data_IF_792071155040
#
_entry.id   IF_792071155040
#
_cell.length_a   1.000
_cell.length_b   1.000
_cell.length_c   1.000
_cell.angle_alpha   90.00
_cell.angle_beta   90.00
_cell.angle_gamma   90.00
#
_symmetry.space_group_name_H-M   'P 1'
#
loop_
_entity.id
_entity.type
_entity.pdbx_description
1 polymer ?
#
# COMPACT_ATOMS: atom_id res chain seq x y z
N UNK A 1 -12.88 -15.94 -34.03
CA UNK A 1 -11.44 -14.83 -33.04
C UNK A 1 -12.30 -13.72 -32.25
N UNK A 2 -11.84 -13.25 -31.29
CA UNK A 2 -12.84 -12.39 -29.92
C UNK A 2 -12.70 -10.83 -30.80
N UNK A 3 -13.29 -9.96 -30.86
CA UNK A 3 -13.33 -8.85 -30.75
C UNK A 3 -12.14 -8.13 -30.21
N UNK A 4 -10.87 -7.19 -30.84
CA UNK A 4 -10.18 -6.34 -29.85
C UNK A 4 -10.87 -6.02 -28.68
N UNK A 5 -10.19 -5.91 -27.55
CA UNK A 5 -10.17 -5.23 -26.55
C UNK A 5 -9.71 -4.03 -26.24
N UNK A 6 -10.52 -2.77 -25.90
CA UNK A 6 -10.30 -1.56 -25.50
C UNK A 6 -9.68 -1.06 -23.76
N UNK A 7 -9.22 -0.87 -23.40
CA UNK A 7 -9.10 -0.45 -21.67
C UNK A 7 -8.41 0.53 -22.20
N UNK A 8 -9.25 1.81 -21.70
CA UNK A 8 -8.36 3.59 -21.04
C UNK A 8 -8.11 3.41 -19.61
N UNK A 9 -6.49 3.99 -19.43
CA UNK A 9 -5.50 4.05 -18.59
C UNK A 9 -5.57 5.46 -17.68
N UNK A 10 -5.93 5.62 -16.74
CA UNK A 10 -5.68 6.71 -16.01
C UNK A 10 -4.68 6.82 -15.05
N UNK A 11 -3.69 7.19 -14.93
CA UNK A 11 -2.50 7.12 -13.54
C UNK A 11 -2.38 8.84 -12.89
N UNK A 12 -2.96 8.41 -11.82
CA UNK A 12 -2.28 9.74 -10.94
C UNK A 12 -1.12 9.41 -9.84
N UNK A 13 -0.81 9.85 -9.78
CA UNK A 13 0.87 9.28 -8.93
C UNK A 13 2.27 9.01 -9.58
N UNK A 14 3.19 9.76 -10.22
CA UNK A 14 4.06 8.89 -11.42
C UNK A 14 5.66 9.52 -10.92
N UNK A 15 5.34 9.47 -9.43
CA UNK A 15 6.64 8.91 -8.55
C UNK A 15 7.13 7.54 -8.48
N UNK A 16 7.82 7.57 -7.97
CA UNK A 16 8.76 5.88 -7.93
C UNK A 16 8.17 4.81 -8.24
N UNK A 17 7.25 4.93 -7.68
CA UNK A 17 6.32 3.21 -8.13
C UNK A 17 5.27 3.56 -9.65
N UNK A 18 4.91 5.00 -9.32
CA UNK A 18 4.02 5.46 -11.06
C UNK A 18 5.07 5.27 -11.55
N UNK A 19 6.31 5.56 -12.09
CA UNK A 19 7.54 5.15 -12.82
C UNK A 19 7.50 3.78 -12.98
N UNK A 20 7.90 2.99 -12.22
CA UNK A 20 8.15 1.94 -12.48
C UNK A 20 7.01 1.07 -12.89
N UNK A 21 5.76 1.30 -12.70
CA UNK A 21 4.25 0.85 -13.52
C UNK A 21 4.35 1.12 -14.76
N UNK A 22 4.59 2.71 -14.98
CA UNK A 22 4.19 3.01 -16.47
C UNK A 22 5.05 2.09 -17.45
N UNK A 23 6.58 1.93 -16.62
CA UNK A 23 7.30 1.45 -18.38
C UNK A 23 7.13 0.06 -17.69
N UNK A 24 6.76 -1.07 -16.96
CA UNK A 24 5.69 -2.16 -17.37
C UNK A 24 4.37 -2.30 -17.86
N UNK A 25 3.61 -1.46 -17.80
CA UNK A 25 2.66 -0.84 -18.31
C UNK A 25 2.27 -1.09 -19.89
N UNK A 26 3.70 -0.22 -20.45
CA UNK A 26 4.49 -0.29 -21.84
C UNK A 26 4.67 -1.68 -22.55
N UNK A 27 5.56 -2.19 -21.44
CA UNK A 27 5.84 -3.21 -22.14
C UNK A 27 4.67 -4.60 -21.79
N UNK A 28 3.43 -4.44 -21.04
CA UNK A 28 2.40 -4.65 -20.84
C UNK A 28 1.69 -4.68 -22.69
N UNK A 29 1.52 -3.35 -23.03
CA UNK A 29 0.36 -3.43 -23.41
C UNK A 29 1.11 -3.67 -24.82
N UNK A 30 2.56 -3.33 -25.29
CA UNK A 30 2.59 -4.25 -26.40
C UNK A 30 2.64 -5.56 -26.45
N UNK A 31 2.98 -6.58 -25.29
CA UNK A 31 2.69 -7.87 -25.29
C UNK A 31 1.16 -8.07 -25.32
N UNK A 32 0.15 -7.45 -25.33
CA UNK A 32 -1.33 -7.70 -25.12
C UNK A 32 -1.97 -7.33 -26.34
N UNK A 33 -1.04 -6.30 -27.33
CA UNK A 33 -1.50 -5.55 -28.45
C UNK A 33 -1.56 -6.93 -30.01
N UNK A 34 -0.53 -7.90 -29.30
CA UNK A 34 0.21 -8.76 -30.44
C UNK A 34 -0.47 -9.78 -30.20
N UNK A 35 -1.07 -10.53 -29.71
CA UNK A 35 -2.16 -11.56 -29.41
C UNK A 35 -2.86 -12.05 -30.74
N UNK A 36 -2.68 -13.10 -31.18
CA UNK A 36 -3.17 -13.59 -32.46
C UNK A 36 -4.71 -13.71 -32.27
N UNK A 37 -4.96 -14.13 -30.77
CA UNK A 37 -6.65 -14.73 -31.03
C UNK A 37 -7.42 -13.26 -30.18
N UNK A 38 -7.30 -12.85 -29.60
CA UNK A 38 -7.95 -11.34 -28.69
C UNK A 38 -6.95 -10.90 -28.09
N UNK A 39 -6.19 -9.87 -28.96
CA UNK A 39 -5.25 -8.54 -29.07
C UNK A 39 -6.49 -7.40 -27.94
N UNK A 40 -5.30 -6.94 -27.00
CA UNK A 40 -6.13 -5.72 -26.38
C UNK A 40 -5.29 -4.69 -25.76
N UNK A 41 -5.51 -3.69 -26.61
CA UNK A 41 -4.73 -2.23 -26.93
C UNK A 41 -5.49 -1.65 -24.91
N UNK A 42 -4.37 -1.06 -24.33
CA UNK A 42 -4.07 -0.27 -23.32
C UNK A 42 -3.51 0.63 -23.84
N UNK A 43 -4.56 2.24 -23.82
CA UNK A 43 -4.14 3.38 -23.97
C UNK A 43 -4.60 4.65 -22.10
N UNK A 44 -2.98 4.84 -22.53
CA UNK A 44 -3.14 5.99 -21.40
C UNK A 44 -3.81 7.32 -21.77
N UNK A 45 -4.54 7.80 -21.00
CA UNK A 45 -5.48 8.21 -21.54
C UNK A 45 -5.58 10.28 -20.27
N UNK A 46 -4.48 9.77 -19.36
CA UNK A 46 -4.80 10.48 -17.97
C UNK A 46 -3.29 10.31 -17.51
N UNK A 47 -2.20 11.16 -17.12
CA UNK A 47 -1.61 11.41 -16.29
C UNK A 47 -1.47 12.44 -14.95
N UNK A 48 -0.94 12.44 -13.96
CA UNK A 48 -1.31 13.35 -12.97
C UNK A 48 -0.03 13.65 -11.70
N UNK A 49 0.18 14.48 -11.28
CA UNK A 49 1.24 14.93 -10.16
C UNK A 49 0.31 15.40 -9.37
N UNK A 50 0.89 15.83 -7.87
CA UNK A 50 0.48 17.00 -7.14
C UNK A 50 0.36 18.69 -7.60
N UNK A 51 1.16 18.75 -9.02
CA UNK A 51 2.01 20.36 -9.75
C UNK A 51 1.36 20.02 -11.14
N UNK A 52 1.02 18.44 -12.24
CA UNK A 52 1.13 18.84 -13.16
C UNK A 52 -0.36 17.57 -13.66
N UNK A 53 -0.93 17.84 -14.39
CA UNK A 53 -1.95 17.17 -15.07
C UNK A 53 -1.46 17.16 -16.78
N UNK A 54 -1.74 15.85 -17.30
CA UNK A 54 -1.61 15.62 -19.01
C UNK A 54 -2.78 14.61 -18.77
N UNK A 55 -3.87 14.92 -20.14
CA UNK A 55 -5.03 14.47 -20.26
C UNK A 55 -5.80 14.55 -21.65
N UNK A 56 -6.41 13.84 -22.36
CA UNK A 56 -6.43 13.20 -24.03
C UNK A 56 -8.00 14.16 -23.97
N UNK A 57 -8.62 14.84 -24.41
CA UNK A 57 -10.04 15.27 -24.20
C UNK A 57 -11.08 14.62 -25.25
N UNK A 58 -10.40 13.74 -26.03
CA UNK A 58 -11.06 13.22 -26.66
C UNK A 58 -11.28 11.72 -26.75
N UNK A 59 -9.68 11.20 -25.54
CA UNK A 59 -9.60 10.05 -25.29
C UNK A 59 -8.64 9.19 -26.48
N UNK A 60 -7.82 9.77 -27.11
CA UNK A 60 -6.49 9.56 -27.78
C UNK A 60 -5.52 9.11 -27.24
N UNK A 61 -5.14 7.72 -27.26
CA UNK A 61 -4.08 7.19 -26.27
C UNK A 61 -2.24 8.57 -26.21
N UNK A 62 -2.08 9.23 -25.32
CA UNK A 62 -1.19 9.69 -24.78
C UNK A 62 0.47 8.60 -25.13
N UNK A 63 1.09 9.16 -25.33
CA UNK A 63 2.63 8.40 -25.56
C UNK A 63 3.32 7.44 -24.36
N UNK A 64 3.41 6.46 -24.31
CA UNK A 64 4.34 5.75 -23.28
C UNK A 64 5.37 6.31 -23.29
N UNK A 65 6.18 6.84 -24.47
CA UNK A 65 7.78 7.22 -24.55
C UNK A 65 7.91 8.60 -24.68
N UNK A 66 7.42 9.31 -24.39
CA UNK A 66 7.61 10.84 -24.03
C UNK A 66 6.64 11.34 -23.22
N UNK A 67 5.76 10.48 -22.26
CA UNK A 67 4.94 10.92 -20.73
C UNK A 67 5.19 12.03 -20.30
N UNK A 68 6.48 11.41 -19.80
CA UNK A 68 7.61 12.55 -19.03
C UNK A 68 7.96 14.12 -19.13
N UNK A 69 8.06 13.84 -20.40
CA UNK A 69 8.94 15.28 -20.96
C UNK A 69 7.48 16.35 -21.55
N UNK A 70 6.13 15.09 -21.66
CA UNK A 70 5.05 15.58 -21.95
C UNK A 70 4.26 16.65 -21.28
N UNK A 71 4.06 15.74 -19.80
CA UNK A 71 3.55 16.05 -18.32
C UNK A 71 4.14 17.34 -17.51
N UNK A 72 6.05 16.97 -18.01
CA UNK A 72 6.28 18.60 -17.54
C UNK A 72 6.05 19.62 -18.72
N UNK A 73 5.93 19.45 -19.48
CA UNK A 73 5.87 20.48 -20.85
C UNK A 73 4.07 21.00 -20.47
N UNK A 74 3.12 20.37 -20.03
CA UNK A 74 2.10 20.57 -19.69
C UNK A 74 1.73 21.38 -19.27
N UNK A 75 0.83 22.68 -19.48
CA UNK A 75 0.17 23.63 -18.86
C UNK A 75 -1.12 23.87 -18.50
N UNK A 76 -1.78 22.61 -18.51
CA UNK A 76 -2.89 22.79 -18.05
C UNK A 76 -3.13 22.55 -16.86
N UNK A 77 -4.58 23.34 -16.30
CA UNK A 77 -4.94 23.64 -14.88
C UNK A 77 -4.94 21.78 -14.09
N UNK A 78 -4.59 21.74 -13.15
CA UNK A 78 -5.18 20.71 -12.72
C UNK A 78 -6.67 20.73 -12.15
N UNK A 79 -7.27 19.78 -12.38
CA UNK A 79 -8.75 19.34 -12.45
C UNK A 79 -8.95 18.63 -10.69
N UNK A 80 -9.99 19.29 -10.36
CA UNK A 80 -10.21 19.06 -9.27
C UNK A 80 -10.84 17.23 -9.08
N UNK A 81 -11.06 15.85 -8.14
CA UNK A 81 -11.29 14.79 -8.74
C UNK A 81 -12.26 14.57 -8.99
N UNK A 82 -13.39 15.27 -8.84
CA UNK A 82 -14.64 14.89 -9.29
C UNK A 82 -14.62 15.34 -10.77
N UNK A 83 -14.04 16.24 -11.08
CA UNK A 83 -14.23 16.49 -12.97
C UNK A 83 -13.41 15.65 -13.23
N UNK A 84 -12.16 14.94 -12.50
CA UNK A 84 -11.37 13.80 -13.11
C UNK A 84 -12.47 12.42 -13.23
N UNK A 85 -13.23 12.29 -12.38
CA UNK A 85 -14.07 11.16 -12.04
C UNK A 85 -15.23 11.17 -13.20
N UNK A 86 -15.70 12.53 -13.86
CA UNK A 86 -16.79 12.97 -14.57
C UNK A 86 -15.97 12.77 -15.94
N UNK A 87 -15.16 12.77 -16.30
CA UNK A 87 -14.04 13.11 -17.49
C UNK A 87 -13.38 11.56 -17.72
N UNK A 88 -13.57 10.74 -16.68
CA UNK A 88 -13.54 8.93 -16.90
C UNK A 88 -14.48 8.47 -17.33
N UNK A 89 -15.52 8.54 -16.82
CA UNK A 89 -16.84 8.14 -16.71
C UNK A 89 -17.67 8.28 -18.03
N UNK A 90 -16.90 9.58 -18.88
CA UNK A 90 -16.94 9.93 -20.02
C UNK A 90 -16.53 8.90 -21.28
N UNK A 91 -15.40 8.27 -21.01
CA UNK A 91 -14.97 7.12 -22.42
C UNK A 91 -15.83 6.35 -22.91
N UNK A 92 -15.51 6.20 -23.92
CA UNK A 92 -15.76 5.27 -25.13
C UNK A 92 -16.07 3.43 -24.66
N UNK A 93 -15.84 3.02 -23.49
CA UNK A 93 -15.12 1.99 -22.97
C UNK A 93 -14.47 1.67 -21.59
N UNK A 94 -13.97 0.52 -21.16
CA UNK A 94 -13.81 -0.13 -20.07
C UNK A 94 -12.64 1.17 -19.52
N UNK A 95 -12.67 1.43 -18.09
CA UNK A 95 -11.74 2.74 -17.76
C UNK A 95 -11.05 2.13 -16.33
N UNK A 96 -9.84 1.86 -16.51
CA UNK A 96 -9.13 1.46 -15.63
C UNK A 96 -8.06 3.06 -14.56
N UNK A 97 -8.75 2.92 -13.42
CA UNK A 97 -7.96 4.17 -12.77
C UNK A 97 -6.91 3.65 -11.85
N UNK A 98 -5.32 3.82 -11.83
CA UNK A 98 -4.04 3.82 -11.20
C UNK A 98 -3.73 4.69 -10.33
N UNK A 99 -4.45 4.37 -8.77
CA UNK A 99 -3.72 5.68 -8.16
C UNK A 99 -2.32 5.29 -7.38
N UNK A 100 -1.17 5.73 -7.54
CA UNK A 100 0.03 5.23 -7.48
C UNK A 100 0.49 6.19 -6.80
N UNK A 101 -0.10 6.87 -5.24
CA UNK A 101 0.08 7.57 -4.50
C UNK A 101 -0.62 7.77 -3.08
N UNK A 102 -0.05 8.13 -1.84
CA UNK A 102 -0.34 7.79 -0.62
C UNK A 102 -1.45 8.80 -0.31
N UNK A 103 -2.40 9.48 -1.23
CA UNK A 103 -3.20 10.79 -0.68
C UNK A 103 -4.46 10.06 -0.30
N UNK A 104 -4.68 10.72 1.16
CA UNK A 104 -6.45 10.45 1.73
C UNK A 104 -7.02 11.06 0.44
N UNK A 105 -7.20 12.15 -0.30
CA UNK A 105 -8.11 12.74 -1.11
C UNK A 105 -8.03 11.86 -2.39
N UNK A 106 -7.33 11.31 -2.86
CA UNK A 106 -7.67 10.79 -3.55
C UNK A 106 -8.49 8.79 -3.49
N UNK A 107 -8.47 8.22 -2.31
CA UNK A 107 -8.81 7.72 -1.64
C UNK A 107 -10.23 7.49 -1.08
N UNK A 108 -10.52 8.92 -0.44
CA UNK A 108 -11.81 9.21 -0.89
C UNK A 108 -12.59 9.50 -1.96
N UNK A 109 -12.22 9.89 -3.10
CA UNK A 109 -12.53 10.09 -3.90
C UNK A 109 -13.33 8.35 -4.89
N UNK A 110 -12.89 7.60 -4.52
CA UNK A 110 -12.61 5.72 -4.79
C UNK A 110 -14.25 5.56 -5.30
N UNK A 111 -15.29 6.19 -4.10
CA UNK A 111 -16.49 5.68 -4.22
C UNK A 111 -17.18 6.54 -5.26
N UNK A 112 -16.71 7.54 -5.37
CA UNK A 112 -17.38 8.22 -6.84
C UNK A 112 -17.23 7.78 -8.55
N UNK A 113 -15.32 7.17 -8.59
CA UNK A 113 -15.01 6.44 -9.60
C UNK A 113 -15.82 5.04 -9.87
N UNK A 114 -15.64 4.64 -8.65
CA UNK A 114 -17.11 3.19 -8.68
C UNK A 114 -17.95 3.08 -9.30
N UNK A 115 -18.87 4.38 -8.84
CA UNK A 115 -20.26 4.70 -9.14
C UNK A 115 -20.26 4.92 -10.71
N UNK A 116 -18.89 5.41 -10.75
CA UNK A 116 -18.96 5.96 -12.58
C UNK A 116 -18.42 4.71 -13.41
N UNK A 117 -18.37 3.45 -13.23
CA UNK A 117 -18.21 2.45 -13.54
C UNK A 117 -16.43 2.15 -14.27
N UNK A 118 -15.89 2.85 -13.48
CA UNK A 118 -14.31 3.37 -13.31
C UNK A 118 -13.54 2.42 -12.52
N UNK A 119 -13.32 1.27 -12.76
CA UNK A 119 -12.10 0.22 -11.92
C UNK A 119 -11.22 0.90 -11.00
N UNK A 120 -10.58 0.77 -10.36
CA UNK A 120 -9.51 1.61 -9.38
C UNK A 120 -8.85 0.30 -9.33
N UNK A 121 -7.48 0.37 -9.33
CA UNK A 121 -6.24 -0.10 -8.83
C UNK A 121 -5.11 0.42 -8.22
N UNK A 122 -4.25 -0.04 -7.10
CA UNK A 122 -4.05 1.06 -6.24
C UNK A 122 -3.07 -0.24 -4.97
N UNK A 123 -1.90 0.94 -5.13
CA UNK A 123 -0.98 0.80 -3.76
C UNK A 123 -1.05 1.09 -2.42
N UNK A 124 -2.46 2.24 -2.10
CA UNK A 124 -3.01 3.36 -1.56
C UNK A 124 -3.52 2.61 -0.52
N UNK A 125 -3.19 2.50 0.74
CA UNK A 125 -3.54 1.87 1.33
C UNK A 125 -4.67 2.71 1.74
N UNK A 126 -4.98 3.83 2.16
CA UNK A 126 -5.62 5.23 2.93
C UNK A 126 -7.17 5.05 2.73
N UNK A 127 -7.83 3.96 1.72
CA UNK A 127 -9.00 3.59 1.14
C UNK A 127 -9.57 2.52 1.74
N UNK A 128 -8.67 1.73 2.01
CA UNK A 128 -8.45 0.33 3.10
C UNK A 128 -8.36 0.52 4.41
N UNK A 129 -7.69 1.37 4.73
CA UNK A 129 -7.05 1.45 6.25
C UNK A 129 -7.78 2.70 7.21
N UNK A 130 -8.52 3.66 6.26
CA UNK A 130 -9.04 4.75 7.01
C UNK A 130 -10.15 4.52 7.60
N UNK A 131 -11.40 5.30 7.89
CA UNK A 131 -12.22 4.79 8.13
C UNK A 131 -13.43 4.07 8.25
N UNK A 132 -14.02 2.76 8.88
CA UNK A 132 -14.55 1.73 8.47
C UNK A 132 -15.65 1.97 7.49
N UNK A 133 -16.38 3.61 7.80
CA UNK A 133 -17.16 3.67 6.75
C UNK A 133 -16.42 4.16 5.33
N UNK A 134 -15.42 4.50 5.08
CA UNK A 134 -15.07 4.73 4.01
C UNK A 134 -14.53 2.96 3.01
N UNK A 135 -14.24 2.55 3.92
CA UNK A 135 -14.33 1.34 3.07
C UNK A 135 -15.27 0.30 2.62
N UNK A 136 -16.56 0.19 3.95
CA UNK A 136 -17.97 0.13 3.33
C UNK A 136 -18.31 0.94 2.34
N UNK A 137 -18.43 2.17 2.17
CA UNK A 137 -19.03 2.88 0.97
C UNK A 137 -17.74 2.39 -0.36
N UNK A 138 -16.79 2.24 -0.17
CA UNK A 138 -16.13 1.63 -1.79
C UNK A 138 -16.85 0.26 -2.19
N UNK A 139 -16.71 -0.38 -1.02
CA UNK A 139 -17.18 -2.20 -1.60
C UNK A 139 -18.52 -2.01 -2.21
N UNK A 140 -19.42 -0.81 -1.24
CA UNK A 140 -20.68 -1.21 -1.72
C UNK A 140 -20.94 -0.43 -3.42
N UNK A 141 -19.79 0.96 -3.37
CA UNK A 141 -19.71 0.89 -4.80
C UNK A 141 -19.55 0.50 -5.88
N UNK A 142 -18.33 -0.32 -5.29
CA UNK A 142 -18.00 -1.75 -6.80
C UNK A 142 -18.94 -2.87 -6.81
N UNK A 143 -19.61 -3.21 -5.46
CA UNK A 143 -20.94 -3.86 -5.67
C UNK A 143 -22.13 -3.67 -6.48
N UNK A 144 -22.63 -1.69 -6.65
CA UNK A 144 -23.39 -1.30 -7.49
C UNK A 144 -23.84 -1.49 -9.27
N UNK A 145 -25.08 -1.41 -9.14
CA UNK A 145 -24.86 -2.27 -10.97
C UNK A 145 -24.46 -1.66 -11.91
N UNK A 146 -23.60 -1.89 -12.65
CA UNK A 146 -22.66 -0.83 -13.41
C UNK A 146 -21.39 -0.03 -12.46
N UNK A 147 -20.85 -0.76 -11.57
CA UNK A 147 -19.68 -0.22 -10.56
C UNK A 147 -18.77 -0.71 -11.04
N UNK A 148 -17.60 -0.20 -11.15
CA UNK A 148 -16.24 -0.50 -11.52
C UNK A 148 -15.60 -1.50 -10.22
N UNK A 149 -14.34 -2.03 -10.60
CA UNK A 149 -13.93 -3.28 -10.26
C UNK A 149 -12.65 -2.37 -9.16
N UNK A 150 -12.49 -3.27 -7.88
CA UNK A 150 -11.52 -2.12 -6.84
C UNK A 150 -10.32 -3.30 -6.69
N UNK A 151 -9.52 -3.32 -6.78
CA UNK A 151 -8.18 -3.77 -6.58
C UNK A 151 -6.77 -3.02 -5.57
N UNK A 152 -6.63 -3.93 -5.14
CA UNK A 152 -5.75 -3.40 -3.82
C UNK A 152 -4.33 -4.29 -3.29
N UNK A 153 -4.32 -5.18 -4.21
CA UNK A 153 -3.11 -6.05 -3.72
C UNK A 153 -2.10 -5.83 -3.61
N UNK A 154 -1.51 -4.63 -3.36
CA UNK A 154 -0.18 -3.82 -3.06
C UNK A 154 -0.32 -3.08 -1.75
N UNK A 155 -1.46 -3.14 -1.65
CA UNK A 155 -1.22 -1.96 0.29
C UNK A 155 -0.98 -2.97 1.06
N UNK A 156 -1.05 -4.30 0.80
CA UNK A 156 -0.45 -5.48 1.42
C UNK A 156 0.52 -6.95 0.85
N UNK A 157 1.79 -6.60 1.73
CA UNK A 157 2.86 -7.70 0.92
C UNK A 157 3.47 -7.02 -0.14
N UNK A 158 3.26 -5.58 -0.94
CA UNK A 158 3.49 -4.97 -2.02
C UNK A 158 3.31 -6.26 -3.77
N UNK A 159 4.07 -7.02 -3.59
CA UNK A 159 4.12 -7.63 -4.94
C UNK A 159 3.21 -9.35 -4.86
N UNK A 160 3.40 -9.84 -3.68
CA UNK A 160 2.79 -11.02 -3.13
C UNK A 160 1.30 -11.17 -3.35
N UNK A 161 1.48 -12.69 -3.67
CA UNK A 161 0.01 -12.34 -3.69
C UNK A 161 -0.80 -12.57 -2.37
N UNK A 162 -1.06 -11.55 -1.40
CA UNK A 162 -1.68 -11.79 -0.33
C UNK A 162 -3.49 -11.54 -0.50
N UNK A 163 -4.11 -10.61 -0.35
CA UNK A 163 -5.30 -9.99 -0.52
C UNK A 163 -6.06 -10.77 -1.97
N UNK A 164 -5.16 -11.17 -2.50
CA UNK A 164 -6.24 -12.18 -3.69
C UNK A 164 -6.06 -13.58 -3.16
N UNK A 165 -4.92 -14.30 -2.62
CA UNK A 165 -5.41 -15.42 -2.07
C UNK A 165 -6.37 -15.44 -0.67
N UNK A 166 -5.88 -14.51 0.35
CA UNK A 166 -7.20 -14.43 1.13
C UNK A 166 -8.59 -14.49 0.66
N UNK A 167 -9.21 -13.65 -0.50
CA UNK A 167 -10.02 -13.48 -0.99
C UNK A 167 -10.94 -14.41 -1.79
N UNK A 168 -9.58 -15.25 -2.76
CA UNK A 168 -9.99 -16.49 -3.34
C UNK A 168 -10.47 -17.71 -2.35
N UNK A 169 -9.98 -17.85 -1.36
CA UNK A 169 -10.45 -18.85 0.29
C UNK A 169 -11.87 -18.28 0.59
N UNK A 170 -11.65 -17.39 1.32
CA UNK A 170 -12.97 -16.59 1.90
C UNK A 170 -14.22 -17.18 0.79
N UNK A 171 -14.25 -16.40 -0.33
CA UNK A 171 -14.98 -16.94 -1.36
C UNK A 171 -15.51 -18.24 -1.41
N UNK A 172 -14.55 -19.02 -1.82
CA UNK A 172 -14.84 -20.86 -1.69
C UNK A 172 -15.36 -21.18 -0.41
N UNK A 173 -15.41 -20.75 0.65
CA UNK A 173 -16.03 -21.01 1.96
C UNK A 173 -14.83 -21.35 2.84
N UNK A 174 -13.88 -21.12 2.82
CA UNK A 174 -12.89 -21.20 3.63
C UNK A 174 -13.01 -19.89 4.86
N UNK A 175 -12.68 -20.38 6.05
CA UNK A 175 -12.75 -19.55 7.43
C UNK A 175 -11.58 -19.23 7.91
N UNK A 176 -11.30 -17.74 7.75
CA UNK A 176 -9.93 -17.50 8.41
C UNK A 176 -10.09 -17.46 9.72
N UNK A 177 -8.99 -18.45 10.77
CA UNK A 177 -9.20 -18.37 12.32
C UNK A 177 -8.12 -17.38 12.34
N UNK A 178 -7.12 -17.72 12.21
CA UNK A 178 -5.84 -16.69 12.15
C UNK A 178 -4.59 -15.98 10.97
N UNK A 179 -4.19 -15.04 11.28
CA UNK A 179 -3.47 -13.94 10.58
C UNK A 179 -2.31 -13.87 11.17
N UNK A 180 -1.07 -14.41 11.17
CA UNK A 180 0.11 -13.59 11.85
C UNK A 180 1.01 -13.40 10.89
N UNK A 181 2.11 -12.77 10.65
CA UNK A 181 2.98 -12.53 10.12
C UNK A 181 3.90 -11.15 10.40
N UNK A 182 5.11 -10.52 9.18
CA UNK A 182 5.86 -9.47 9.40
C UNK A 182 5.35 -9.14 8.39
N UNK A 183 4.72 -7.86 8.56
CA UNK A 183 4.16 -6.92 7.38
C UNK A 183 4.73 -5.79 7.01
N UNK A 184 6.10 -5.47 7.84
CA UNK A 184 6.88 -4.43 7.53
C UNK A 184 8.47 -4.61 7.29
N UNK A 185 8.88 -4.67 6.15
CA UNK A 185 10.26 -4.46 5.40
C UNK A 185 11.48 -4.15 6.19
N UNK A 186 11.17 -2.79 6.51
CA UNK A 186 12.23 -1.99 7.56
C UNK A 186 12.07 -3.10 8.79
N UNK A 187 11.27 -3.35 9.68
CA UNK A 187 11.24 -4.26 10.88
C UNK A 187 11.42 -5.74 10.57
N UNK A 188 11.02 -6.00 9.94
CA UNK A 188 11.86 -7.50 9.04
C UNK A 188 13.28 -7.45 9.35
N UNK A 189 13.92 -6.73 8.27
CA UNK A 189 15.43 -5.91 8.05
C UNK A 189 16.16 -5.93 9.75
N UNK A 190 15.50 -5.04 10.49
CA UNK A 190 16.15 -4.83 12.06
C UNK A 190 15.57 -5.54 12.93
N UNK A 191 15.22 -6.44 13.18
CA UNK A 191 14.91 -7.80 13.81
C UNK A 191 15.29 -8.87 13.19
N UNK A 192 15.82 -9.26 12.05
CA UNK A 192 16.76 -10.37 11.13
C UNK A 192 18.28 -9.78 11.58
N UNK A 193 18.42 -8.74 12.05
CA UNK A 193 19.91 -8.18 12.16
C UNK A 193 20.55 -8.54 13.77
N UNK A 194 19.06 -7.64 14.33
CA UNK A 194 19.51 -7.37 15.88
C UNK A 194 19.31 -8.99 16.40
N UNK A 195 18.31 -9.68 15.70
CA UNK A 195 18.05 -10.86 16.63
C UNK A 195 18.39 -12.08 15.48
N UNK A 196 19.56 -12.32 15.42
CA UNK A 196 19.18 -13.31 13.93
C UNK A 196 19.02 -14.25 14.88
N UNK A 197 18.55 -15.47 13.69
CA UNK A 197 18.42 -17.13 13.83
C UNK A 197 20.13 -17.49 14.35
N UNK A 198 20.57 -18.42 15.29
CA UNK A 198 21.98 -18.54 15.55
C UNK A 198 22.54 -17.85 16.92
N UNK A 199 21.86 -16.61 17.50
CA UNK A 199 22.40 -15.47 18.25
C UNK A 199 23.11 -14.38 17.50
N UNK A 200 23.41 -14.19 18.51
CA UNK A 200 24.35 -12.47 18.49
C UNK A 200 23.72 -11.58 17.61
N UNK A 201 23.82 -10.76 17.14
CA UNK A 201 23.51 -9.66 16.62
C UNK A 201 23.75 -8.26 17.65
N UNK A 202 23.79 -6.96 17.35
CA UNK A 202 24.25 -5.57 17.91
C UNK A 202 23.14 -5.25 18.44
N UNK A 203 23.70 -4.20 19.06
CA UNK A 203 22.81 -2.97 19.98
C UNK A 203 21.98 -2.94 18.62
N UNK A 204 20.28 -2.49 19.31
CA UNK A 204 19.55 -2.02 18.40
C UNK A 204 20.06 -0.53 17.92
N UNK A 205 19.73 0.24 18.10
CA UNK A 205 20.08 1.43 18.17
C UNK A 205 21.40 1.35 16.65
N UNK A 206 22.31 0.66 16.59
CA UNK A 206 23.55 0.56 15.82
C UNK A 206 22.87 0.06 14.08
N UNK A 207 21.37 -1.17 14.70
CA UNK A 207 21.22 -1.70 13.46
C UNK A 207 19.89 -0.60 12.86
N UNK A 208 19.33 0.25 13.46
CA UNK A 208 18.73 1.29 13.10
C UNK A 208 19.13 2.31 12.28
N UNK A 209 20.44 2.69 12.43
CA UNK A 209 21.41 3.91 11.96
C UNK A 209 21.84 2.86 10.59
N UNK A 210 22.37 1.73 10.90
CA UNK A 210 22.95 1.08 9.60
C UNK A 210 21.44 0.60 8.61
N UNK A 211 20.28 0.90 8.73
CA UNK A 211 19.48 0.52 7.89
C UNK A 211 19.08 1.73 7.48
N UNK A 212 18.95 3.21 8.04
CA UNK A 212 19.01 4.20 7.73
C UNK A 212 20.06 4.99 6.77
N UNK A 213 21.43 4.40 6.95
CA UNK A 213 22.46 4.49 5.96
C UNK A 213 22.61 3.93 4.51
N UNK A 214 21.68 2.52 4.80
CA UNK A 214 21.29 1.60 3.71
C UNK A 214 20.13 2.20 2.74
N UNK A 215 19.26 3.20 3.58
CA UNK A 215 17.81 4.05 2.36
C UNK A 215 16.66 2.62 2.68
N UNK A 216 16.85 2.10 4.28
CA UNK A 216 15.60 0.80 4.68
C UNK A 216 15.00 1.31 5.33
N UNK A 217 14.83 2.89 6.09
CA UNK A 217 13.88 3.46 6.69
C UNK A 217 13.67 4.60 6.06
N UNK A 218 12.38 5.43 6.19
CA UNK A 218 11.98 6.29 5.63
C UNK A 218 13.02 7.38 6.43
N UNK A 219 13.00 9.24 5.97
CA UNK A 219 13.67 10.00 6.26
C UNK A 219 13.93 10.14 7.81
N UNK A 220 13.01 10.17 8.86
CA UNK A 220 12.67 9.58 9.70
C UNK A 220 12.40 8.43 10.37
N UNK A 221 13.33 7.66 11.04
CA UNK A 221 12.99 6.31 11.60
C UNK A 221 11.87 5.97 11.98
N UNK A 222 11.23 7.14 12.62
CA UNK A 222 10.10 7.09 13.93
C UNK A 222 8.92 6.51 12.91
N UNK A 223 9.00 6.91 11.78
CA UNK A 223 7.96 6.63 11.03
C UNK A 223 7.62 5.20 10.56
N UNK A 224 8.91 4.69 10.77
CA UNK A 224 8.81 3.11 10.69
C UNK A 224 8.55 2.66 12.10
N UNK A 225 8.72 3.22 13.02
CA UNK A 225 9.15 2.03 14.31
C UNK A 225 8.06 2.65 15.23
N UNK A 226 7.05 3.68 14.88
CA UNK A 226 5.52 3.37 15.50
C UNK A 226 4.87 2.13 15.71
N UNK A 227 5.16 1.65 14.40
CA UNK A 227 4.17 0.65 13.78
C UNK A 227 3.17 0.91 13.04
N UNK A 228 2.37 2.10 12.78
CA UNK A 228 1.18 2.36 12.22
C UNK A 228 1.13 1.92 10.54
N UNK A 229 2.35 1.70 9.85
CA UNK A 229 2.48 0.90 8.54
C UNK A 229 1.89 -0.32 8.84
N UNK A 230 2.12 -0.87 10.15
CA UNK A 230 1.94 -2.26 10.09
C UNK A 230 0.28 -2.46 10.78
N UNK A 231 0.19 -1.84 11.66
CA UNK A 231 -1.46 -1.26 12.09
C UNK A 231 -2.33 -1.30 10.69
N UNK A 232 -1.97 -0.35 9.53
CA UNK A 232 -2.22 -0.25 8.21
C UNK A 232 -2.87 -1.50 7.39
N UNK A 233 -1.92 -2.18 7.85
CA UNK A 233 -2.11 -3.45 6.62
C UNK A 233 -2.78 -4.38 7.56
N UNK A 234 -3.01 -4.53 9.01
CA UNK A 234 -3.48 -5.35 9.65
C UNK A 234 -5.01 -4.95 9.78
N UNK A 235 -5.24 -4.00 9.55
CA UNK A 235 -6.75 -3.37 9.73
C UNK A 235 -7.33 -3.97 8.27
N UNK A 236 -6.50 -4.01 6.97
CA UNK A 236 -7.09 -4.00 6.01
C UNK A 236 -7.01 -6.27 6.00
N UNK A 237 -6.54 -6.56 6.17
CA UNK A 237 -6.41 -8.06 6.58
C UNK A 237 -7.41 -8.33 7.45
N UNK A 238 -7.65 -7.85 8.48
CA UNK A 238 -8.66 -7.94 9.52
C UNK A 238 -10.32 -7.71 9.47
N UNK A 239 -10.69 -6.61 8.67
CA UNK A 239 -11.97 -6.50 7.51
C UNK A 239 -12.26 -7.38 6.20
N UNK A 240 -11.05 -7.78 5.98
CA UNK A 240 -11.02 -8.90 4.66
C UNK A 240 -11.41 -10.44 5.47
N UNK A 241 -10.63 -10.53 6.50
CA UNK A 241 -11.11 -11.16 7.56
C UNK A 241 -12.23 -11.22 8.08
N UNK A 242 -13.32 -10.49 8.16
CA UNK A 242 -14.62 -10.03 8.76
C UNK A 242 -14.64 -9.42 9.90
N UNK A 243 -13.86 -9.48 10.31
CA UNK A 243 -13.44 -8.34 11.67
C UNK A 243 -13.99 -5.99 10.94
N UNK A 244 -14.88 -5.50 11.52
CA UNK A 244 -15.37 -4.58 11.63
C UNK A 244 -13.99 -3.51 12.03
N UNK A 245 -13.10 -3.24 11.67
CA UNK A 245 -12.22 -3.20 12.72
C UNK A 245 -12.27 -1.32 12.10
N UNK A 246 -12.77 -0.15 12.87
CA UNK A 246 -13.00 0.72 13.08
C UNK A 246 -11.49 1.49 12.51
N UNK A 247 -10.47 1.68 12.76
CA UNK A 247 -9.19 2.50 12.87
C UNK A 247 -8.03 1.66 13.04
N UNK A 248 -6.85 2.02 12.26
CA UNK A 248 -5.69 1.37 12.93
C UNK A 248 -5.05 1.91 14.15
N UNK A 249 -6.04 2.42 14.49
CA UNK A 249 -5.75 3.24 15.96
C UNK A 249 -6.39 2.42 17.04
N UNK A 250 -7.78 1.48 16.89
CA UNK A 250 -8.61 0.94 17.42
C UNK A 250 -8.28 -0.45 17.91
N UNK A 251 -6.82 -1.05 18.26
CA UNK A 251 -6.35 -2.27 18.29
C UNK A 251 -4.75 -2.33 18.87
N UNK A 252 -4.47 -2.59 20.41
CA UNK A 252 -3.23 -2.35 20.51
C UNK A 252 -2.02 -2.56 19.90
N UNK A 253 -1.29 -1.13 19.66
CA UNK A 253 0.23 -1.29 18.27
C UNK A 253 1.05 -0.94 19.63
N UNK A 254 2.26 -1.71 19.58
CA UNK A 254 3.19 -1.34 20.31
C UNK A 254 4.19 -0.34 19.48
N UNK A 255 4.02 0.67 19.81
CA UNK A 255 5.63 1.60 19.30
C UNK A 255 6.70 1.19 19.65
N UNK A 256 7.90 0.82 18.74
CA UNK A 256 9.42 1.07 19.41
C UNK A 256 10.00 2.18 19.79
N UNK A 257 9.50 3.18 19.78
CA UNK A 257 9.77 4.77 19.84
C UNK A 257 10.02 4.45 21.84
N UNK A 258 11.41 4.61 22.20
CA UNK A 258 11.26 5.13 23.65
C UNK A 258 10.53 6.32 24.03
N UNK A 259 9.39 6.42 25.02
CA UNK A 259 8.30 7.46 25.30
C UNK A 259 9.51 9.05 24.90
N UNK A 260 10.56 8.91 26.23
CA UNK A 260 11.31 9.89 25.92
C UNK A 260 11.85 10.93 24.58
N UNK A 261 11.97 10.03 23.71
CA UNK A 261 12.35 10.41 22.00
C UNK A 261 11.32 10.57 21.33
N UNK A 262 9.85 10.30 21.87
CA UNK A 262 9.08 10.84 20.71
C UNK A 262 8.39 12.41 20.53
N UNK A 263 9.40 13.14 21.18
CA UNK A 263 9.32 14.29 21.56
C UNK A 263 10.70 14.86 20.87
N UNK A 264 11.19 13.84 20.55
CA UNK A 264 13.03 14.52 19.98
C UNK A 264 12.66 15.40 18.69
N UNK A 265 13.04 16.55 18.63
CA UNK A 265 13.11 17.89 17.20
C UNK A 265 13.45 17.03 15.96
N UNK A 266 14.48 15.72 15.75
CA UNK A 266 14.53 15.49 14.54
C UNK A 266 14.95 13.98 14.75
N UNK A 267 14.62 13.06 13.35
CA UNK A 267 15.52 11.74 12.99
C UNK A 267 16.79 12.06 13.66
N UNK A 268 17.43 12.99 13.49
CA UNK A 268 19.13 12.68 13.71
C UNK A 268 19.08 13.30 15.32
N UNK A 269 18.34 13.89 16.01
CA UNK A 269 18.09 13.51 17.31
C UNK A 269 17.71 12.14 18.12
N UNK A 270 16.62 11.97 17.56
CA UNK A 270 16.12 10.60 18.03
C UNK A 270 17.20 9.44 17.59
N UNK A 271 17.86 9.64 16.78
CA UNK A 271 19.03 8.29 16.21
C UNK A 271 20.28 8.75 17.49
N UNK A 272 21.18 9.79 17.58
CA UNK A 272 21.86 10.18 18.76
C UNK A 272 21.32 9.50 20.03
N UNK A 273 20.14 9.22 20.74
CA UNK A 273 19.62 9.32 21.70
C UNK A 273 19.18 8.26 21.84
N UNK A 274 18.97 6.78 20.49
CA UNK A 274 18.12 5.92 20.60
C UNK A 274 18.92 4.43 21.55
N UNK A 275 20.48 5.12 21.35
CA UNK A 275 21.08 4.16 22.54
C UNK A 275 21.21 3.92 24.20
N UNK A 276 20.38 5.30 24.47
CA UNK A 276 20.47 5.22 25.93
C UNK A 276 19.21 4.36 26.06
N UNK A 277 18.66 3.71 25.11
CA UNK A 277 17.37 2.31 25.38
C UNK A 277 17.64 1.23 25.38
N UNK A 278 18.32 1.19 24.73
CA UNK A 278 19.13 -0.34 24.06
C UNK A 278 18.78 -1.75 25.28
N UNK A 279 19.42 -1.11 26.18
CA UNK A 279 19.08 -2.11 27.42
C UNK A 279 18.02 -2.96 27.88
N UNK A 280 16.38 -2.10 27.41
CA UNK A 280 15.11 -2.68 27.36
C UNK A 280 14.98 -4.22 26.37
N UNK A 281 15.45 -3.30 25.09
CA UNK A 281 15.40 -4.34 23.87
C UNK A 281 16.10 -5.49 24.21
N UNK A 282 17.66 -5.24 24.68
CA UNK A 282 18.49 -6.59 24.76
C UNK A 282 17.55 -7.16 26.07
N UNK A 283 17.13 -6.88 26.38
CA UNK A 283 17.03 -7.68 27.67
C UNK A 283 16.09 -8.59 27.21
N UNK A 284 14.69 -8.07 26.66
CA UNK A 284 13.46 -8.97 25.82
C UNK A 284 14.32 -9.79 24.67
N UNK A 285 15.69 -9.49 24.06
CA UNK A 285 16.28 -10.39 23.48
C UNK A 285 16.84 -11.57 23.86
N UNK A 286 17.67 -11.40 25.03
CA UNK A 286 17.76 -12.36 25.81
C UNK A 286 17.12 -13.19 26.40
N UNK A 287 15.75 -12.42 27.27
CA UNK A 287 14.67 -13.86 27.09
C UNK A 287 14.03 -14.48 26.36
N UNK A 288 13.90 -14.27 25.41
CA UNK A 288 13.60 -15.12 23.68
C UNK A 288 14.48 -16.42 23.47
N UNK A 289 15.86 -15.18 23.58
CA UNK A 289 17.36 -16.37 23.92
C UNK A 289 17.29 -17.76 24.32
N UNK A 290 16.96 -17.42 25.85
CA UNK A 290 16.88 -18.46 26.72
C UNK A 290 15.53 -19.36 26.35
N UNK A 291 15.23 -18.96 25.76
CA UNK A 291 13.55 -20.05 25.83
C UNK A 291 13.96 -20.44 24.43
N UNK A 292 14.93 -20.55 23.66
CA UNK A 292 15.25 -20.87 22.13
C UNK A 292 14.40 -20.26 21.09
N UNK A 293 14.43 -19.06 21.15
CA UNK A 293 13.25 -18.53 20.30
C UNK A 293 14.13 -16.98 19.88
N UNK A 294 13.36 -16.09 19.19
CA UNK A 294 13.78 -14.77 18.75
C UNK A 294 13.01 -13.89 18.64
N UNK A 295 12.86 -12.72 18.62
CA UNK A 295 12.03 -11.40 18.58
C UNK A 295 11.69 -10.88 16.91
N UNK A 296 10.67 -10.99 16.37
CA UNK A 296 10.06 -10.62 15.68
C UNK A 296 9.20 -9.42 15.97
N UNK A 297 9.02 -8.15 15.07
CA UNK A 297 7.78 -7.20 14.92
C UNK A 297 6.38 -7.47 14.23
N UNK A 298 5.53 -8.69 14.81
CA UNK A 298 4.17 -9.11 14.41
C UNK A 298 3.29 -8.25 14.26
N UNK A 299 2.48 -8.37 13.37
CA UNK A 299 0.78 -8.59 13.78
C UNK A 299 0.51 -9.74 13.05
N UNK A 300 -0.20 -9.53 14.33
CA UNK A 300 -1.89 -10.84 14.49
C UNK A 300 -2.86 -10.60 14.56
N UNK A 301 -3.76 -11.18 14.32
CA UNK A 301 -5.37 -11.51 13.58
C UNK A 301 -5.98 -12.80 14.16
N UNK A 302 -6.77 -12.74 15.42
CA UNK A 302 -7.47 -14.02 15.89
C UNK A 302 -9.07 -13.64 15.50
N UNK A 303 -9.23 -14.73 15.11
CA UNK A 303 -10.88 -13.96 14.43
C UNK A 303 -11.60 -14.35 15.13
N UNK A 304 -11.61 -15.59 15.94
CA UNK A 304 -13.00 -16.11 16.96
C UNK A 304 -12.73 -15.66 17.95
N UNK A 305 -11.81 -14.84 18.67
CA UNK A 305 -11.36 -14.14 19.67
C UNK A 305 -11.44 -12.09 19.21
N UNK A 306 -11.68 -12.02 18.04
CA UNK A 306 -11.50 -10.57 18.06
C UNK A 306 -10.80 -9.56 18.14
N UNK A 307 -9.43 -10.47 18.25
CA UNK A 307 -8.23 -9.71 18.47
C UNK A 307 -7.35 -9.28 17.58
N UNK A 308 -6.68 -8.21 17.54
CA UNK A 308 -6.20 -7.30 16.51
C UNK A 308 -4.41 -6.42 17.12
N UNK A 309 -3.67 -7.02 16.78
CA UNK A 309 -2.00 -6.53 17.72
C UNK A 309 -1.12 -6.58 16.78
N UNK A 310 -0.66 -5.52 17.72
CA UNK A 310 0.98 -5.04 16.57
C UNK A 310 1.68 -4.99 17.71
N UNK A 311 2.71 -6.05 17.75
CA UNK A 311 3.99 -5.64 18.30
C UNK A 311 5.25 -6.72 18.69
N UNK A 312 5.98 -6.91 19.48
CA UNK A 312 7.00 -7.75 19.32
C UNK A 312 6.65 -9.45 19.97
N UNK A 313 6.41 -10.27 19.42
CA UNK A 313 6.30 -11.33 19.92
C UNK A 313 7.85 -12.16 19.78
N UNK A 314 7.94 -13.41 20.96
CA UNK A 314 9.12 -13.88 20.81
C UNK A 314 8.64 -15.62 20.01
#
# INVERSE_FOLDING_TARGET
MSPPKQVFIAVIGVGGVGRAFLSQLRALSSRLSQSQTSPTYLSLILLSRSSKLLYSKDFHPLSFGSWEADLQASTLPLLPLDQVADYLGRAPGKVVLVDNTSSQDVADHYPRFLRKGVSVVTPNKKGFSGSYGLWEDIFAAAGSQGGGLIFHESSVGAGLPVISTLKELVDTGDEVRKVEGVFSGTMSFLFNSFAPVGGGGGKFSEEVKKAKELGFTEPDPRDDLNGLDVARKLTILARLSGLPIESPTSFPVQSLIPKPLESARSGDEFLARLGEYDEDIEKLKKEAEAEGKVIRFVGSIDVGRKDVKVGLEK
#
